data_IF_990469847165
#
_entry.id   IF_990469847165
#
_cell.length_a   1.000
_cell.length_b   1.000
_cell.length_c   1.000
_cell.angle_alpha   90.00
_cell.angle_beta   90.00
_cell.angle_gamma   90.00
#
_symmetry.space_group_name_H-M   'P 1'
#
loop_
_entity.id
_entity.type
_entity.pdbx_description
1 polymer ?
#
# COMPACT_ATOMS: atom_id res chain seq x y z
N UNK A 1 1.85 19.64 12.47
CA UNK A 1 1.64 19.61 10.95
C UNK A 1 1.71 18.37 10.91
N UNK A 2 0.21 17.69 10.23
CA UNK A 2 0.45 16.21 9.76
C UNK A 2 1.21 16.44 8.69
N UNK A 3 2.54 15.79 8.21
CA UNK A 3 3.21 15.54 6.93
C UNK A 3 2.17 14.22 7.01
N UNK A 4 1.03 14.08 5.97
CA UNK A 4 0.33 12.86 5.36
C UNK A 4 1.58 12.87 3.99
N UNK A 5 2.13 12.11 4.36
CA UNK A 5 3.35 11.02 3.30
C UNK A 5 2.47 10.33 2.18
N UNK A 6 2.36 11.24 1.35
CA UNK A 6 0.90 10.47 0.28
C UNK A 6 1.72 9.56 -0.53
N UNK A 7 1.83 8.47 0.03
CA UNK A 7 2.22 7.01 -1.15
C UNK A 7 1.45 7.08 -2.11
N UNK A 8 2.76 7.47 -3.57
CA UNK A 8 1.83 6.94 -4.73
C UNK A 8 1.63 5.99 -5.08
N UNK A 9 0.37 5.77 -6.07
CA UNK A 9 -0.01 4.42 -6.53
C UNK A 9 0.69 3.28 -6.38
N UNK A 10 2.29 3.68 -7.40
CA UNK A 10 2.85 2.48 -7.27
C UNK A 10 3.68 1.60 -6.06
N UNK A 11 3.46 2.74 -4.99
CA UNK A 11 4.05 2.66 -3.48
C UNK A 11 3.04 1.53 -2.95
N UNK A 12 1.85 1.84 -3.39
CA UNK A 12 1.07 1.63 -2.48
C UNK A 12 0.68 -0.20 -3.07
N UNK A 13 0.63 0.11 -4.17
CA UNK A 13 0.88 -1.56 -5.10
C UNK A 13 1.71 -2.62 -4.32
N UNK A 14 3.42 -1.63 -3.76
CA UNK A 14 3.89 -2.21 -3.62
C UNK A 14 4.17 -2.75 -2.15
N UNK A 15 3.35 -2.27 -1.04
CA UNK A 15 2.82 -2.41 0.15
C UNK A 15 1.97 -3.65 0.20
N UNK A 16 1.07 -3.63 -0.82
CA UNK A 16 -0.07 -4.57 -1.32
C UNK A 16 0.90 -5.90 -1.78
N UNK A 17 1.72 -5.55 -2.64
CA UNK A 17 2.67 -7.18 -3.05
C UNK A 17 3.46 -7.36 -1.65
N UNK A 18 4.08 -6.70 -0.58
CA UNK A 18 4.88 -6.95 0.51
C UNK A 18 3.91 -7.84 1.27
N UNK A 19 2.60 -7.78 1.57
CA UNK A 19 1.82 -7.50 2.62
C UNK A 19 1.18 -9.53 1.61
N UNK A 20 1.10 -9.72 0.49
CA UNK A 20 0.77 -11.02 -0.08
C UNK A 20 1.86 -11.87 -0.46
N UNK A 21 3.09 -11.25 0.30
CA UNK A 21 4.49 -12.22 -0.47
C UNK A 21 4.11 -13.69 0.68
N UNK A 22 4.98 -14.82 0.25
CA UNK A 22 4.55 -15.85 1.10
C UNK A 22 5.22 -15.91 3.02
N UNK A 23 6.15 -14.70 3.58
CA UNK A 23 6.33 -14.19 4.66
C UNK A 23 5.86 -12.93 4.92
N UNK A 24 4.31 -12.55 4.35
CA UNK A 24 3.65 -11.16 4.57
C UNK A 24 3.98 -10.58 5.63
N UNK A 25 4.25 -9.37 5.53
CA UNK A 25 5.08 -8.18 6.27
C UNK A 25 2.97 -8.08 7.54
N UNK A 26 3.40 -8.09 8.48
CA UNK A 26 2.48 -7.53 9.09
C UNK A 26 1.65 -5.84 9.01
N UNK A 27 0.75 -5.74 9.83
CA UNK A 27 0.25 -3.94 9.03
C UNK A 27 1.01 -3.26 9.46
N UNK A 28 1.68 -3.39 11.26
CA UNK A 28 2.59 -2.46 11.69
C UNK A 28 4.20 -2.24 11.21
N UNK A 29 4.71 -3.58 10.24
CA UNK A 29 5.89 -3.98 9.59
C UNK A 29 5.64 -2.70 8.33
N UNK A 30 4.64 -2.89 7.63
CA UNK A 30 4.36 -2.16 6.36
C UNK A 30 4.54 -0.79 7.05
N UNK A 31 3.81 -0.32 8.17
CA UNK A 31 3.78 1.37 8.29
C UNK A 31 4.89 1.40 8.90
N UNK A 32 5.64 1.01 9.25
CA UNK A 32 6.99 1.52 9.51
C UNK A 32 7.93 1.31 8.16
N UNK A 33 7.97 0.20 7.77
CA UNK A 33 8.86 0.36 6.28
C UNK A 33 8.52 1.45 5.22
N UNK A 34 7.20 1.99 4.84
CA UNK A 34 6.41 2.75 4.23
C UNK A 34 6.64 4.12 4.95
N UNK A 35 6.85 4.64 6.68
CA UNK A 35 6.56 5.81 7.16
C UNK A 35 5.52 6.21 7.56
N UNK A 36 4.64 5.27 6.85
CA UNK A 36 3.16 6.01 6.85
C UNK A 36 2.12 5.06 8.64
N UNK A 37 1.06 5.74 8.91
CA UNK A 37 0.54 5.41 9.83
C UNK A 37 -0.29 3.83 10.07
N UNK A 38 -0.29 2.97 10.96
CA UNK A 38 -1.36 1.83 10.72
C UNK A 38 -2.66 1.71 10.00
N UNK A 39 -3.33 2.77 10.51
CA UNK A 39 -4.52 3.21 9.70
C UNK A 39 -4.38 3.35 8.23
N UNK A 40 -3.67 4.17 7.97
CA UNK A 40 -3.29 4.18 6.29
C UNK A 40 -2.58 2.90 5.49
N UNK A 41 -2.05 1.98 6.09
CA UNK A 41 -1.74 0.90 5.93
C UNK A 41 -2.69 -0.36 5.77
N UNK A 42 -3.18 -0.22 6.65
CA UNK A 42 -5.25 -0.78 6.99
C UNK A 42 -5.80 -0.66 5.79
N UNK A 43 -5.90 0.70 5.71
CA UNK A 43 -6.74 1.09 4.99
C UNK A 43 -6.30 1.11 3.15
N UNK A 44 -4.69 1.05 2.63
CA UNK A 44 -4.77 0.33 1.65
C UNK A 44 -4.66 -1.21 1.13
N UNK A 45 -4.47 -1.78 2.21
CA UNK A 45 -4.40 -3.37 1.98
C UNK A 45 -6.32 -3.59 1.76
N UNK A 46 -7.12 -2.72 2.68
CA UNK A 46 -8.40 -3.15 2.54
C UNK A 46 -9.22 -2.93 1.25
N UNK A 47 -8.01 -1.92 0.55
CA UNK A 47 -8.87 -1.22 -1.06
C UNK A 47 -7.28 -1.66 -2.05
N UNK A 48 -7.27 -2.69 -1.45
CA UNK A 48 -5.89 -3.72 -2.63
C UNK A 48 -6.20 -4.02 -3.94
N UNK A 49 -7.61 -4.65 -3.63
CA UNK A 49 -8.36 -4.80 -5.04
C UNK A 49 -8.69 -3.95 -6.25
N UNK A 50 -8.57 -2.78 -5.71
CA UNK A 50 -9.44 -1.58 -6.41
C UNK A 50 -8.42 -0.55 -6.62
N UNK A 51 -7.07 -0.67 -6.15
CA UNK A 51 -5.92 -0.43 -6.19
C UNK A 51 -5.14 -0.95 -7.27
N UNK A 52 -4.87 -2.39 -7.60
CA UNK A 52 -4.24 -3.06 -8.01
C UNK A 52 -5.18 -3.05 -9.92
N UNK A 53 -6.64 -2.54 -9.46
CA UNK A 53 -7.43 -2.37 -10.85
C UNK A 53 -6.87 -1.55 -11.73
N UNK A 54 -7.14 -0.51 -11.06
CA UNK A 54 -6.71 0.81 -11.16
C UNK A 54 -5.16 0.90 -11.54
N UNK A 55 -4.04 0.40 -10.62
CA UNK A 55 -2.69 0.48 -11.33
C UNK A 55 -2.70 -0.63 -12.97
N UNK A 56 -3.27 -1.65 -12.98
CA UNK A 56 -3.57 -2.17 -14.26
C UNK A 56 -3.98 -1.21 -15.18
N UNK A 57 -5.11 -0.80 -14.94
CA UNK A 57 -5.64 -0.02 -16.30
C UNK A 57 -4.92 1.20 -16.52
N UNK A 58 -4.23 1.69 -15.40
CA UNK A 58 -3.66 3.28 -15.34
C UNK A 58 -2.21 2.74 -16.26
N UNK A 59 -1.68 1.29 -16.48
CA UNK A 59 -0.31 0.81 -17.32
C UNK A 59 -0.42 0.35 -18.87
N UNK A 60 -2.30 0.17 -18.73
CA UNK A 60 -2.39 0.11 -20.29
C UNK A 60 -2.51 1.24 -21.51
N UNK A 61 -2.36 2.51 -21.03
CA UNK A 61 -2.56 3.52 -21.97
C UNK A 61 -1.17 4.38 -22.71
#
# INVERSE_FOLDING_TARGET
>A
MSHRIGLTLKEKIALIKDNQNAHGLSVRELADNYKISTSSAANILRRSEELLADYSSNCNK
#
